data_IF_833136502951
#
_entry.id   IF_833136502951
#
_cell.length_a   1.000
_cell.length_b   1.000
_cell.length_c   1.000
_cell.angle_alpha   90.00
_cell.angle_beta   90.00
_cell.angle_gamma   90.00
#
_symmetry.space_group_name_H-M   'P 1'
#
loop_
_entity.id
_entity.type
_entity.pdbx_description
1 polymer ?
#
# COMPACT_ATOMS: atom_id res chain seq x y z
N UNK A 1 21.54 28.61 12.35
CA UNK A 1 20.39 28.14 11.84
C UNK A 1 18.79 28.56 12.59
N UNK A 2 18.29 29.04 12.70
CA UNK A 2 16.83 29.79 13.37
C UNK A 2 15.95 28.87 13.14
N UNK A 3 15.69 27.69 14.36
CA UNK A 3 14.27 26.77 14.39
C UNK A 3 13.20 27.21 13.83
N UNK A 4 13.12 28.19 14.13
CA UNK A 4 11.59 28.77 13.12
C UNK A 4 11.73 29.05 12.11
N UNK A 5 12.42 29.08 11.43
CA UNK A 5 12.60 29.82 10.12
C UNK A 5 12.70 28.54 8.91
N UNK A 6 13.55 27.66 9.41
CA UNK A 6 13.44 25.86 9.61
C UNK A 6 12.27 25.31 9.60
N UNK A 7 11.21 25.61 10.34
CA UNK A 7 9.77 25.03 10.35
C UNK A 7 8.84 25.43 9.55
N UNK A 8 9.38 26.85 9.08
CA UNK A 8 8.30 27.66 7.94
C UNK A 8 8.73 27.07 6.45
N UNK A 9 9.65 25.86 6.09
CA UNK A 9 10.10 25.66 4.96
C UNK A 9 8.97 24.66 4.58
N UNK A 10 8.67 24.06 2.88
CA UNK A 10 7.95 23.34 2.79
C UNK A 10 8.44 21.60 3.42
N UNK A 11 7.32 20.77 3.46
CA UNK A 11 7.57 20.02 4.40
C UNK A 11 8.32 18.87 3.25
N UNK A 12 8.81 19.02 2.11
CA UNK A 12 9.48 18.22 1.23
C UNK A 12 11.00 18.88 1.57
N UNK A 13 11.34 19.90 1.99
CA UNK A 13 12.50 20.48 2.34
C UNK A 13 12.87 20.42 4.18
N UNK A 14 11.50 20.38 4.86
CA UNK A 14 11.64 20.32 6.05
C UNK A 14 11.66 19.00 6.41
N UNK A 15 12.18 17.78 7.46
CA UNK A 15 12.26 16.39 7.37
C UNK A 15 11.53 16.37 8.90
N UNK A 16 10.69 15.31 8.94
CA UNK A 16 9.61 15.13 10.47
C UNK A 16 10.25 14.98 11.74
N UNK A 17 11.60 15.34 11.99
CA UNK A 17 12.38 15.15 13.29
C UNK A 17 12.97 16.48 13.77
N UNK A 18 12.74 17.45 12.90
CA UNK A 18 12.85 18.81 13.90
C UNK A 18 11.43 18.96 15.08
N UNK A 19 11.68 18.21 16.21
CA UNK A 19 10.72 19.12 17.32
C UNK A 19 11.33 20.15 17.76
N UNK A 20 10.34 21.17 17.08
CA UNK A 20 10.52 22.37 17.97
C UNK A 20 10.22 22.16 19.55
N UNK A 21 11.02 23.17 20.09
CA UNK A 21 10.93 23.36 21.97
C UNK A 21 9.20 23.92 21.61
N UNK A 22 8.43 23.26 22.88
CA UNK A 22 7.51 24.14 23.06
C UNK A 22 7.11 25.47 23.36
N UNK A 23 8.30 26.23 23.61
CA UNK A 23 8.12 27.88 23.62
C UNK A 23 7.88 28.05 22.31
N UNK A 24 8.71 27.17 21.09
CA UNK A 24 9.16 28.00 19.66
C UNK A 24 7.50 27.33 19.05
N UNK A 25 7.02 26.36 19.80
CA UNK A 25 5.56 26.41 18.93
C UNK A 25 4.41 27.45 19.39
N UNK A 26 4.89 27.73 20.30
CA UNK A 26 3.55 29.05 21.10
C UNK A 26 4.41 30.17 20.63
N UNK A 27 5.23 30.20 20.17
CA UNK A 27 5.47 31.38 19.21
C UNK A 27 4.44 31.26 17.60
N UNK A 28 4.87 30.48 17.26
CA UNK A 28 4.26 30.36 15.93
C UNK A 28 2.83 30.46 15.86
N UNK A 29 2.35 29.84 17.20
CA UNK A 29 0.60 30.06 17.34
C UNK A 29 -0.08 31.06 17.63
N UNK A 30 1.28 32.07 18.71
CA UNK A 30 0.99 33.58 19.14
C UNK A 30 1.06 34.36 17.80
N UNK A 31 1.50 34.03 16.26
CA UNK A 31 1.78 35.07 15.63
C UNK A 31 0.26 34.90 14.68
N UNK A 32 -0.98 34.36 15.10
CA UNK A 32 -2.32 34.13 14.75
C UNK A 32 -1.66 33.13 13.84
N UNK A 33 -1.18 32.02 12.99
CA UNK A 33 -1.32 30.91 12.79
C UNK A 33 -1.98 30.00 13.50
N UNK A 34 -2.82 29.52 13.50
CA UNK A 34 -3.39 28.65 13.58
C UNK A 34 -3.08 27.27 13.15
N UNK A 35 -2.97 26.18 14.30
CA UNK A 35 -2.05 25.06 14.04
C UNK A 35 -2.51 24.46 12.91
N UNK A 36 -2.02 23.34 12.07
CA UNK A 36 -2.56 22.58 11.19
C UNK A 36 -3.41 21.89 11.96
N UNK A 37 -3.73 21.46 13.00
CA UNK A 37 -4.54 20.38 13.98
C UNK A 37 -5.85 21.34 14.22
N UNK A 38 -5.84 23.28 14.65
CA UNK A 38 -6.32 23.74 14.85
C UNK A 38 -7.25 23.64 13.48
N UNK A 39 -6.64 24.12 12.21
CA UNK A 39 -7.78 24.62 10.95
C UNK A 39 -8.36 23.15 10.84
N UNK A 40 -7.77 21.82 10.99
CA UNK A 40 -8.40 20.76 10.55
C UNK A 40 -9.78 20.53 11.25
N UNK A 41 -9.92 20.80 12.65
CA UNK A 41 -10.79 20.72 13.67
C UNK A 41 -11.99 21.75 13.39
N UNK A 42 -11.09 22.82 12.95
CA UNK A 42 -12.47 24.01 12.59
C UNK A 42 -13.34 23.52 10.95
N UNK A 43 -12.14 22.90 9.92
CA UNK A 43 -12.92 22.42 9.10
C UNK A 43 -13.47 21.44 9.52
N UNK A 44 -13.34 20.46 10.16
CA UNK A 44 -14.52 19.43 10.47
C UNK A 44 -15.54 19.72 10.64
N UNK A 45 -15.35 20.48 11.81
CA UNK A 45 -16.72 21.41 12.57
C UNK A 45 -17.60 22.38 11.69
N UNK A 46 -16.90 23.38 10.36
CA UNK A 46 -17.67 23.70 9.33
C UNK A 46 -19.17 22.85 8.40
N UNK A 47 -18.08 20.89 8.35
CA UNK A 47 -18.48 20.12 7.69
C UNK A 47 -19.47 19.64 8.73
N UNK A 48 -19.35 19.15 9.79
CA UNK A 48 -20.59 18.89 10.69
C UNK A 48 -21.53 19.94 10.97
N UNK A 49 -21.44 21.07 10.68
CA UNK A 49 -22.75 22.44 10.74
C UNK A 49 -23.28 22.34 9.55
N UNK A 50 -22.86 21.82 8.40
CA UNK A 50 -23.44 22.01 6.83
C UNK A 50 -24.11 20.48 7.33
N UNK A 51 -23.62 19.71 7.36
CA UNK A 51 -24.72 18.48 7.62
C UNK A 51 -25.46 18.24 8.33
N UNK A 52 -25.43 19.24 9.18
CA UNK A 52 -26.59 18.94 10.73
C UNK A 52 -26.25 17.72 11.63
N UNK A 53 -25.32 17.25 11.40
CA UNK A 53 -24.78 15.93 12.21
C UNK A 53 -23.57 16.44 13.47
N UNK A 54 -23.33 15.40 14.22
CA UNK A 54 -22.65 15.43 15.35
C UNK A 54 -21.25 15.38 14.65
N UNK A 55 -20.08 16.24 15.05
CA UNK A 55 -18.78 15.96 14.87
C UNK A 55 -17.93 14.77 15.23
N UNK A 56 -18.83 13.84 15.60
CA UNK A 56 -18.40 12.39 15.58
C UNK A 56 -19.07 11.47 14.48
N UNK A 57 -20.11 12.13 13.95
CA UNK A 57 -20.79 11.25 12.61
C UNK A 57 -19.81 12.07 11.52
N UNK A 58 -19.57 13.31 11.23
CA UNK A 58 -19.05 13.89 10.42
C UNK A 58 -17.31 13.24 9.91
N UNK A 59 -16.79 12.96 11.28
CA UNK A 59 -15.49 12.03 11.00
C UNK A 59 -15.60 10.98 10.54
N UNK A 60 -16.70 10.21 10.91
CA UNK A 60 -17.12 8.78 10.49
C UNK A 60 -17.75 8.71 8.99
N UNK A 61 -18.43 9.43 8.61
CA UNK A 61 -18.59 10.24 7.19
C UNK A 61 -17.63 10.13 6.36
N UNK A 62 -16.84 10.74 7.12
CA UNK A 62 -15.50 11.21 5.90
C UNK A 62 -14.53 10.29 5.83
N UNK A 63 -14.26 10.02 6.74
CA UNK A 63 -13.38 8.27 6.92
C UNK A 63 -14.22 7.15 5.88
N UNK A 64 -15.60 7.37 5.50
CA UNK A 64 -16.32 6.45 4.79
C UNK A 64 -16.50 6.23 4.07
N UNK A 65 -16.04 8.07 3.44
CA UNK A 65 -16.07 8.73 1.68
C UNK A 65 -14.67 7.97 1.20
N UNK A 66 -13.39 8.47 2.63
CA UNK A 66 -12.28 7.61 1.24
C UNK A 66 -11.71 6.24 1.85
N UNK A 67 -12.75 5.36 2.34
CA UNK A 67 -13.11 4.26 1.97
C UNK A 67 -13.13 3.63 0.84
N UNK A 68 -15.05 3.89 0.82
CA UNK A 68 -15.49 4.23 -0.34
C UNK A 68 -15.12 4.19 -1.56
N UNK A 69 -14.45 5.24 -2.29
CA UNK A 69 -13.41 5.70 -3.34
C UNK A 69 -12.49 5.02 -3.76
N UNK A 70 -11.61 4.10 -2.38
CA UNK A 70 -10.40 3.14 -2.94
C UNK A 70 -11.15 1.86 -2.99
N UNK A 71 -12.29 1.20 -2.69
CA UNK A 71 -12.99 0.02 -2.49
C UNK A 71 -13.31 0.23 -4.44
N UNK A 72 -14.03 1.09 -5.05
CA UNK A 72 -14.88 0.90 -6.25
C UNK A 72 -13.68 1.02 -7.24
N UNK A 73 -12.44 1.22 -7.25
CA UNK A 73 -11.43 1.49 -7.55
C UNK A 73 -10.60 0.31 -7.98
N UNK A 74 -10.93 -0.77 -7.20
CA UNK A 74 -10.22 -1.66 -7.40
C UNK A 74 -10.33 -2.25 -9.06
N UNK A 75 -9.69 -2.15 -9.86
CA UNK A 75 -9.69 -3.08 -11.01
C UNK A 75 -9.09 -4.17 -10.62
N UNK A 76 -10.70 -4.87 -11.60
CA UNK A 76 -10.60 -6.47 -11.35
C UNK A 76 -9.73 -6.93 -12.07
N UNK A 77 -8.50 -6.93 -11.81
CA UNK A 77 -7.09 -7.37 -12.59
C UNK A 77 -7.84 -8.88 -12.98
N UNK A 78 -7.91 -9.53 -14.50
CA UNK A 78 -8.24 -10.63 -14.61
C UNK A 78 -7.33 -11.08 -15.17
N UNK A 79 -7.22 -12.22 -14.20
CA UNK A 79 -6.17 -13.23 -14.26
C UNK A 79 -6.24 -14.62 -15.58
N UNK A 80 -4.97 -15.10 -16.37
CA UNK A 80 -5.31 -15.87 -17.23
C UNK A 80 -5.85 -17.07 -16.26
N UNK A 81 -6.50 -17.96 -16.72
CA UNK A 81 -6.80 -19.41 -16.12
C UNK A 81 -5.63 -20.58 -16.13
N UNK A 82 -5.00 -21.24 -15.17
CA UNK A 82 -4.32 -22.23 -15.05
C UNK A 82 -4.92 -23.59 -15.89
N UNK A 83 -4.09 -24.01 -16.53
CA UNK A 83 -4.09 -24.98 -18.07
C UNK A 83 -4.32 -26.55 -17.28
N UNK A 84 -4.20 -26.83 -16.16
CA UNK A 84 -4.57 -27.49 -15.43
C UNK A 84 -5.86 -27.72 -14.49
N UNK A 85 -5.88 -26.47 -13.81
CA UNK A 85 -7.14 -26.37 -12.74
C UNK A 85 -7.81 -25.02 -12.87
N UNK A 86 -7.70 -24.34 -13.50
CA UNK A 86 -9.06 -22.89 -13.82
C UNK A 86 -8.50 -21.95 -12.89
N UNK A 87 -7.28 -22.56 -11.68
CA UNK A 87 -6.91 -21.82 -10.84
C UNK A 87 -6.38 -20.39 -11.39
N UNK A 88 -6.34 -19.65 -10.85
CA UNK A 88 -5.44 -18.24 -11.57
C UNK A 88 -3.73 -18.70 -11.55
N UNK A 89 -3.55 -18.41 -13.23
CA UNK A 89 -1.88 -18.76 -13.19
C UNK A 89 -1.22 -17.35 -12.85
N UNK A 90 -0.05 -18.21 -12.34
CA UNK A 90 0.66 -16.73 -11.77
C UNK A 90 1.23 -16.03 -13.86
N UNK A 91 1.39 -14.81 -12.85
CA UNK A 91 1.71 -13.51 -13.93
C UNK A 91 3.34 -14.10 -14.33
N UNK A 92 3.20 -14.13 -15.84
CA UNK A 92 4.62 -14.70 -16.71
C UNK A 92 4.78 -15.96 -15.97
N UNK A 93 4.36 -16.97 -15.86
CA UNK A 93 4.48 -18.46 -15.61
C UNK A 93 4.48 -18.78 -17.17
N UNK A 94 5.82 -19.13 -17.63
CA UNK A 94 5.97 -19.83 -18.88
C UNK A 94 4.69 -20.85 -19.41
N UNK A 95 4.56 -21.57 -18.59
CA UNK A 95 3.43 -22.62 -18.42
C UNK A 95 2.05 -22.03 -18.35
N UNK A 96 2.02 -21.09 -18.63
CA UNK A 96 0.70 -20.88 -17.81
C UNK A 96 -0.25 -21.79 -17.17
N UNK A 97 0.56 -22.08 -15.56
CA UNK A 97 -0.04 -22.54 -14.71
C UNK A 97 0.30 -21.95 -13.07
N UNK A 98 -1.04 -22.60 -12.64
CA UNK A 98 -1.26 -22.00 -10.91
C UNK A 98 0.59 -22.35 -10.36
N UNK A 99 0.64 -21.98 -9.26
CA UNK A 99 1.87 -22.26 -8.58
C UNK A 99 2.41 -23.47 -8.24
N UNK A 100 0.87 -24.47 -7.70
CA UNK A 100 1.01 -25.92 -7.49
C UNK A 100 1.07 -26.65 -8.67
N UNK A 101 0.34 -26.58 -9.96
CA UNK A 101 0.69 -26.96 -11.26
C UNK A 101 1.85 -26.71 -12.01
N UNK A 102 2.36 -25.96 -12.00
CA UNK A 102 3.95 -25.41 -12.41
C UNK A 102 5.01 -26.05 -11.41
N UNK A 103 4.66 -26.34 -10.39
CA UNK A 103 5.78 -26.81 -9.29
C UNK A 103 5.74 -28.33 -9.77
N UNK A 104 4.64 -28.84 -9.93
CA UNK A 104 4.07 -30.42 -10.24
C UNK A 104 5.25 -30.90 -11.44
N UNK A 105 4.85 -30.10 -12.56
CA UNK A 105 5.50 -30.14 -14.08
C UNK A 105 6.88 -30.08 -13.93
N UNK A 106 7.22 -28.70 -13.23
CA UNK A 106 8.54 -27.95 -13.26
C UNK A 106 9.40 -29.82 -12.64
N UNK A 107 9.33 -30.15 -11.65
CA UNK A 107 10.12 -30.85 -10.44
C UNK A 107 9.68 -32.48 -11.60
N UNK A 108 8.65 -32.79 -12.44
CA UNK A 108 8.79 -34.11 -13.22
C UNK A 108 9.20 -33.88 -14.59
N UNK A 109 8.89 -32.80 -15.36
CA UNK A 109 9.79 -32.77 -16.23
C UNK A 109 11.26 -32.00 -16.48
N UNK A 110 11.85 -32.16 -14.97
CA UNK A 110 13.23 -31.13 -14.75
C UNK A 110 12.91 -29.67 -15.30
N UNK A 111 12.20 -28.91 -15.65
CA UNK A 111 12.04 -27.69 -16.24
C UNK A 111 12.15 -26.89 -14.83
N UNK A 112 12.97 -25.31 -15.46
CA UNK A 112 13.03 -23.82 -14.54
C UNK A 112 11.65 -23.19 -15.37
N UNK A 113 11.39 -22.50 -14.07
CA UNK A 113 10.24 -21.40 -13.84
C UNK A 113 10.61 -20.06 -13.62
N UNK A 114 11.02 -19.19 -13.99
CA UNK A 114 11.50 -18.36 -13.57
C UNK A 114 10.71 -17.11 -12.86
N UNK A 115 9.34 -17.31 -13.47
CA UNK A 115 7.96 -16.32 -12.40
C UNK A 115 8.04 -16.99 -11.13
N UNK A 116 8.12 -18.19 -10.86
CA UNK A 116 7.25 -19.02 -9.56
C UNK A 116 8.87 -19.28 -9.01
N UNK A 117 10.46 -19.01 -9.99
CA UNK A 117 11.77 -19.31 -9.07
C UNK A 117 12.22 -20.63 -8.85
N UNK A 118 11.35 -21.53 -9.40
CA UNK A 118 12.29 -23.05 -9.62
C UNK A 118 13.25 -23.35 -10.60
N UNK A 119 13.96 -23.79 -9.62
CA UNK A 119 15.27 -24.58 -10.83
C UNK A 119 15.26 -26.03 -10.33
N UNK A 120 14.90 -26.68 -11.21
CA UNK A 120 14.61 -27.89 -11.19
C UNK A 120 16.00 -28.81 -12.48
N UNK A 121 16.19 -27.32 -13.39
CA UNK A 121 17.17 -28.20 -14.11
C UNK A 121 18.38 -28.57 -13.86
N UNK A 122 19.09 -28.14 -13.22
CA UNK A 122 20.25 -28.64 -12.57
C UNK A 122 20.32 -29.65 -11.35
N UNK A 123 19.34 -29.98 -11.22
CA UNK A 123 18.92 -31.17 -10.16
C UNK A 123 19.87 -32.69 -11.36
N UNK A 124 20.38 -33.96 -11.04
CA UNK A 124 20.07 -34.97 -11.86
C UNK A 124 19.15 -35.90 -11.70
N UNK A 125 18.66 -36.01 -12.82
CA UNK A 125 17.76 -36.82 -13.33
C UNK A 125 18.12 -38.29 -12.56
N UNK A 126 16.88 -38.58 -12.05
CA UNK A 126 16.39 -39.84 -11.43
C UNK A 126 16.72 -41.54 -12.67
N UNK A 127 17.09 -40.97 -13.64
CA UNK A 127 16.63 -41.96 -14.46
C UNK A 127 18.13 -42.39 -14.68
N UNK A 128 18.93 -42.94 -13.62
CA UNK A 128 19.91 -44.39 -13.78
C UNK A 128 19.86 -44.57 -12.82
N UNK A 129 18.98 -45.02 -11.91
CA UNK A 129 18.60 -45.87 -10.91
C UNK A 129 18.14 -47.16 -11.94
N UNK A 130 18.09 -47.75 -12.77
CA UNK A 130 17.88 -49.10 -13.16
C UNK A 130 18.83 -50.37 -13.21
N UNK A 131 18.21 -51.23 -12.31
CA UNK A 131 19.39 -52.30 -11.70
C UNK A 131 20.27 -52.74 -12.49
#
# INVERSE_FOLDING_TARGET
MDAIEVSKQPHWISKPYFRLKEVAKESIVGEGEKTFREKQKEKLAQTAKEMGVSMKQARKRERRQLTGARILEAKKIKFPPCARCGQPAGQGCVHSKCKKCCRYQCKHEHLDCKAHRYLFANLPSESVIEV
#
